data_IF_549593252325
#
_entry.id   IF_549593252325
#
_cell.length_a   1.000
_cell.length_b   1.000
_cell.length_c   1.000
_cell.angle_alpha   90.00
_cell.angle_beta   90.00
_cell.angle_gamma   90.00
#
_symmetry.space_group_name_H-M   'P 1'
#
loop_
_entity.id
_entity.type
_entity.pdbx_description
1 polymer ?
#
# COMPACT_ATOMS: atom_id res chain seq x y z
N UNK A 1 -71.20 3.28 21.29
CA UNK A 1 -70.68 3.78 20.77
C UNK A 1 -69.03 3.59 21.07
N UNK A 2 -68.25 2.71 19.95
CA UNK A 2 -66.91 1.97 20.30
C UNK A 2 -66.44 1.17 19.11
N UNK A 3 -66.06 1.66 18.34
CA UNK A 3 -65.92 1.11 16.86
C UNK A 3 -64.75 1.67 16.74
N UNK A 4 -64.47 3.33 16.44
CA UNK A 4 -63.90 3.80 15.45
C UNK A 4 -62.22 3.88 15.78
N UNK A 5 -61.90 3.52 17.27
CA UNK A 5 -60.37 3.76 17.63
C UNK A 5 -59.35 2.90 17.78
N UNK A 6 -59.95 1.13 16.74
CA UNK A 6 -59.29 0.24 16.03
C UNK A 6 -58.87 0.55 14.87
N UNK A 7 -59.52 1.05 14.21
CA UNK A 7 -58.79 1.72 12.67
C UNK A 7 -57.93 2.53 12.65
N UNK A 8 -58.10 3.81 13.68
CA UNK A 8 -56.99 4.73 14.06
C UNK A 8 -55.66 3.69 14.61
N UNK A 9 -55.99 3.31 15.55
CA UNK A 9 -54.75 2.29 15.75
C UNK A 9 -54.07 1.57 14.94
N UNK A 10 -54.56 0.99 14.22
CA UNK A 10 -53.91 0.75 12.83
C UNK A 10 -53.17 1.13 12.10
N UNK A 11 -54.01 2.50 11.58
CA UNK A 11 -53.21 2.86 10.24
C UNK A 11 -51.92 4.17 11.40
N UNK A 12 -51.97 4.09 12.37
CA UNK A 12 -50.79 4.34 13.26
C UNK A 12 -49.50 3.67 13.68
N UNK A 13 -49.94 2.29 13.97
CA UNK A 13 -48.80 0.94 13.95
C UNK A 13 -48.46 0.43 12.43
N UNK A 14 -49.22 1.14 11.16
CA UNK A 14 -48.77 0.63 9.89
C UNK A 14 -47.66 1.55 9.76
N UNK A 15 -48.35 2.96 9.87
CA UNK A 15 -46.93 4.05 9.82
C UNK A 15 -45.20 4.08 10.58
N UNK A 16 -45.41 3.53 12.11
CA UNK A 16 -44.91 3.26 12.68
C UNK A 16 -43.87 1.91 12.55
N UNK A 17 -44.49 1.75 12.27
CA UNK A 17 -43.63 -0.29 11.49
C UNK A 17 -42.99 -0.29 9.83
N UNK A 18 -43.72 0.60 8.82
CA UNK A 18 -42.70 1.27 7.80
C UNK A 18 -41.63 2.24 8.29
N UNK A 19 -41.56 3.11 8.93
CA UNK A 19 -40.68 4.03 9.49
C UNK A 19 -39.41 3.16 10.46
N UNK A 20 -39.99 2.04 11.21
CA UNK A 20 -39.24 1.29 11.98
C UNK A 20 -38.26 0.60 10.89
N UNK A 21 -39.01 -0.26 9.86
CA UNK A 21 -38.07 -0.50 8.51
C UNK A 21 -36.72 -0.14 8.04
N UNK A 22 -37.79 1.36 7.43
CA UNK A 22 -37.08 2.09 6.69
C UNK A 22 -35.32 2.03 7.40
N UNK A 23 -35.49 2.41 8.84
CA UNK A 23 -34.49 3.35 9.46
C UNK A 23 -33.20 1.69 10.06
N UNK A 24 -34.19 0.72 9.86
CA UNK A 24 -32.82 -0.59 10.46
C UNK A 24 -32.86 -0.93 9.05
N UNK A 25 -33.50 -0.92 7.75
CA UNK A 25 -32.54 -1.42 6.76
C UNK A 25 -31.53 -0.32 6.16
N UNK A 26 -31.55 0.99 6.47
CA UNK A 26 -30.79 2.34 5.97
C UNK A 26 -30.41 2.33 7.37
N UNK A 27 -29.74 1.89 8.34
CA UNK A 27 -29.25 1.99 9.41
C UNK A 27 -27.90 0.70 8.89
N UNK A 28 -28.46 -0.38 8.27
CA UNK A 28 -27.56 -1.57 7.80
C UNK A 28 -26.69 -1.37 7.18
N UNK A 29 -27.02 -0.82 5.65
CA UNK A 29 -26.00 -0.15 4.73
C UNK A 29 -25.27 0.61 5.00
N UNK A 30 -25.64 1.87 6.29
CA UNK A 30 -24.53 2.38 6.71
C UNK A 30 -23.09 1.53 7.05
N UNK A 31 -23.72 0.94 8.05
CA UNK A 31 -22.81 0.17 8.60
C UNK A 31 -21.83 -0.72 7.90
N UNK A 32 -22.55 -1.24 6.99
CA UNK A 32 -21.80 -2.11 5.86
C UNK A 32 -20.86 -1.29 4.85
N UNK A 33 -21.88 0.32 4.46
CA UNK A 33 -20.42 1.04 3.71
C UNK A 33 -19.35 1.21 4.42
N UNK A 34 -19.87 1.57 5.65
CA UNK A 34 -18.48 1.75 6.65
C UNK A 34 -17.57 0.66 6.58
N UNK A 35 -17.83 -0.71 6.75
CA UNK A 35 -17.07 -1.61 7.03
C UNK A 35 -15.88 -1.97 5.96
N UNK A 36 -16.10 -1.18 5.30
CA UNK A 36 -15.56 -1.04 3.72
C UNK A 36 -14.00 -0.34 4.01
N UNK A 37 -12.93 -1.23 4.52
CA UNK A 37 -11.48 -0.75 4.58
C UNK A 37 -11.23 0.05 3.22
N UNK A 38 -10.90 1.04 3.07
CA UNK A 38 -10.39 1.26 1.68
C UNK A 38 -9.49 1.05 0.75
N UNK A 39 -9.75 1.12 -0.69
CA UNK A 39 -8.21 0.62 -1.26
C UNK A 39 -6.35 0.37 -0.71
N UNK A 40 -6.37 -0.10 -0.02
CA UNK A 40 -5.11 -0.70 0.50
C UNK A 40 -3.93 0.08 -1.19
N UNK A 41 -3.45 1.45 -0.24
CA UNK A 41 -2.70 1.87 -1.72
C UNK A 41 -1.68 1.46 -1.90
N UNK A 42 -1.32 -0.02 -2.96
CA UNK A 42 -0.15 -0.59 -3.54
C UNK A 42 0.57 0.33 -3.92
N UNK A 43 1.72 0.79 -3.53
CA UNK A 43 2.96 1.88 -4.83
C UNK A 43 3.19 0.77 -5.80
N UNK A 44 2.56 1.33 -7.03
CA UNK A 44 3.26 0.19 -8.51
C UNK A 44 4.41 1.22 -9.06
N UNK A 45 5.88 0.26 -8.79
CA UNK A 45 6.75 0.55 -9.07
C UNK A 45 7.62 -0.46 -10.14
N UNK A 46 7.95 -0.17 -11.41
CA UNK A 46 8.78 -1.51 -12.32
C UNK A 46 10.34 -1.10 -11.51
N UNK A 47 11.24 -1.60 -11.19
CA UNK A 47 12.21 -1.71 -10.37
C UNK A 47 13.28 -2.82 -11.48
N UNK A 48 14.17 -2.82 -12.01
CA UNK A 48 15.21 -3.46 -12.67
C UNK A 48 16.45 -3.44 -11.91
N UNK A 49 16.95 -4.45 -11.46
CA UNK A 49 18.04 -4.82 -10.82
C UNK A 49 19.22 -5.01 -11.95
N UNK A 50 20.25 -4.48 -11.33
CA UNK A 50 21.48 -5.08 -12.50
C UNK A 50 22.77 -5.18 -11.19
N UNK A 51 23.72 -6.23 -11.46
CA UNK A 51 24.82 -6.23 -10.70
C UNK A 51 25.88 -6.35 -11.74
N UNK A 52 27.10 -5.58 -11.55
CA UNK A 52 28.12 -6.08 -12.57
C UNK A 52 29.83 -6.41 -11.09
N UNK A 53 29.87 -7.68 -11.48
CA UNK A 53 30.29 -8.37 -10.43
C UNK A 53 32.00 -8.10 -10.61
N UNK A 54 32.49 -7.09 -12.37
CA UNK A 54 33.82 -7.24 -12.00
C UNK A 54 34.10 -5.74 -10.96
N UNK A 55 32.90 -5.32 -11.09
CA UNK A 55 33.05 -3.43 -10.39
C UNK A 55 32.59 -3.45 -9.02
N UNK A 56 31.72 -4.29 -8.92
CA UNK A 56 30.99 -5.01 -7.61
C UNK A 56 29.80 -3.96 -7.51
N UNK A 57 29.53 -3.03 -8.88
CA UNK A 57 28.07 -2.61 -8.67
C UNK A 57 26.95 -3.02 -8.86
N UNK A 58 25.93 -2.79 -7.99
CA UNK A 58 24.82 -3.01 -8.03
C UNK A 58 23.99 -1.80 -8.51
N UNK A 59 23.15 -1.77 -9.54
CA UNK A 59 22.34 -0.46 -10.06
C UNK A 59 21.06 -1.12 -9.71
N UNK A 60 20.15 -0.18 -9.84
CA UNK A 60 18.79 -0.59 -9.43
C UNK A 60 18.04 0.56 -10.33
N UNK A 61 17.21 0.47 -11.54
CA UNK A 61 17.17 1.27 -12.21
C UNK A 61 15.06 1.55 -12.18
N UNK A 62 14.37 2.52 -12.27
CA UNK A 62 13.11 2.57 -12.10
C UNK A 62 12.66 2.81 -13.51
N UNK A 63 11.87 2.04 -14.51
CA UNK A 63 11.46 1.61 -15.35
C UNK A 63 9.97 2.28 -15.29
N UNK A 64 9.14 2.29 -14.98
CA UNK A 64 7.76 2.46 -14.74
C UNK A 64 7.19 2.95 -13.21
N UNK A 65 5.72 3.85 -13.28
CA UNK A 65 5.60 3.28 -11.82
C UNK A 65 5.28 4.65 -11.12
N UNK A 66 4.96 5.00 -9.83
CA UNK A 66 5.30 6.23 -9.24
C UNK A 66 6.24 6.24 -8.44
N UNK A 67 6.68 7.86 -8.26
CA UNK A 67 7.93 8.37 -7.72
C UNK A 67 8.03 7.74 -6.44
N UNK A 68 9.31 7.49 -6.12
CA UNK A 68 9.72 6.99 -4.61
C UNK A 68 10.37 7.84 -4.00
N UNK A 69 10.09 8.34 -2.42
CA UNK A 69 10.42 9.52 -1.59
C UNK A 69 11.37 9.27 -0.52
N UNK A 70 12.21 9.52 -0.60
CA UNK A 70 13.27 9.92 0.34
C UNK A 70 12.73 9.48 1.50
N UNK A 71 13.02 8.30 2.78
CA UNK A 71 12.33 8.34 4.35
C UNK A 71 11.11 7.68 3.98
N UNK A 72 10.60 7.30 2.86
CA UNK A 72 9.50 6.01 2.43
C UNK A 72 10.29 5.36 2.21
N UNK A 73 10.94 5.23 1.38
CA UNK A 73 11.50 3.83 1.18
C UNK A 73 13.02 3.50 1.10
N UNK A 74 13.45 2.54 1.23
CA UNK A 74 15.01 1.83 1.90
C UNK A 74 15.51 0.69 0.82
N UNK A 75 16.03 0.62 0.71
CA UNK A 75 16.90 -0.46 -0.25
C UNK A 75 17.82 -1.08 1.15
N UNK A 76 17.53 -2.81 0.75
CA UNK A 76 18.04 -3.31 1.66
C UNK A 76 18.69 -4.40 0.44
N UNK A 77 20.36 -4.41 0.99
CA UNK A 77 21.09 -5.14 0.43
C UNK A 77 21.66 -6.30 1.11
N UNK A 78 21.87 -7.15 0.71
CA UNK A 78 22.02 -8.51 1.40
C UNK A 78 23.43 -9.85 0.63
N UNK A 79 24.26 -9.61 1.39
CA UNK A 79 25.95 -9.96 0.77
C UNK A 79 26.28 -10.74 1.70
N UNK A 80 25.65 -12.37 1.64
CA UNK A 80 26.33 -13.66 2.30
C UNK A 80 25.80 -13.78 3.67
N UNK A 81 24.27 -13.42 3.56
CA UNK A 81 23.68 -13.14 4.77
C UNK A 81 23.80 -12.29 5.55
N UNK A 82 24.64 -11.02 5.19
CA UNK A 82 24.53 -9.28 5.82
C UNK A 82 23.74 -8.61 5.14
N UNK A 83 22.71 -7.93 6.18
CA UNK A 83 21.82 -6.99 5.44
C UNK A 83 22.27 -5.65 5.84
N UNK A 84 22.40 -4.81 4.87
CA UNK A 84 22.49 -3.64 5.07
C UNK A 84 21.23 -2.59 4.49
N UNK A 85 20.70 -1.70 5.63
CA UNK A 85 19.83 -0.76 4.96
C UNK A 85 20.46 0.47 4.22
N UNK A 86 19.87 0.44 3.59
CA UNK A 86 20.32 1.64 2.53
C UNK A 86 19.60 3.21 2.58
N UNK A 87 19.59 4.47 2.37
CA UNK A 87 18.57 5.30 1.92
C UNK A 87 18.63 5.69 0.80
N UNK A 88 17.98 6.49 -0.29
CA UNK A 88 17.90 6.65 -1.81
C UNK A 88 18.99 7.43 -2.00
N UNK A 89 19.22 8.50 -1.13
CA UNK A 89 20.50 9.37 -1.13
C UNK A 89 21.49 8.90 -1.11
N UNK A 90 21.86 7.35 -0.64
CA UNK A 90 23.02 7.05 -1.00
C UNK A 90 23.35 6.12 -1.93
N UNK A 91 22.38 6.43 -2.75
CA UNK A 91 22.67 5.46 -4.39
C UNK A 91 22.89 6.63 -5.04
N UNK A 92 22.80 7.52 -4.87
CA UNK A 92 23.01 8.82 -5.81
C UNK A 92 21.69 9.21 -6.26
N UNK A 93 20.73 8.82 -6.30
CA UNK A 93 19.33 8.93 -6.43
C UNK A 93 19.03 10.64 -5.18
N UNK A 94 18.07 11.18 -5.78
CA UNK A 94 17.90 12.45 -5.09
C UNK A 94 16.75 12.16 -3.94
N UNK A 95 15.93 13.01 -3.79
CA UNK A 95 14.94 13.01 -2.86
C UNK A 95 13.80 12.17 -2.87
N UNK A 96 13.72 12.06 -4.57
CA UNK A 96 12.84 11.20 -5.46
C UNK A 96 13.47 10.58 -6.15
N UNK A 97 13.05 9.32 -6.10
CA UNK A 97 13.99 7.90 -7.72
C UNK A 97 12.61 8.12 -8.19
N UNK A 98 12.98 8.99 -9.60
CA UNK A 98 11.90 8.45 -10.72
C UNK A 98 12.10 8.30 -12.21
N UNK A 99 10.87 7.65 -12.82
CA UNK A 99 11.46 6.61 -14.07
C UNK A 99 12.52 7.35 -14.50
N UNK A 100 13.58 6.51 -14.75
CA UNK A 100 15.01 6.56 -15.42
C UNK A 100 15.88 6.46 -14.78
N UNK A 101 15.82 7.13 -13.60
CA UNK A 101 16.95 7.33 -12.60
C UNK A 101 17.01 5.70 -12.07
N UNK A 102 18.56 5.84 -12.21
CA UNK A 102 19.38 4.47 -11.37
C UNK A 102 20.41 4.61 -9.98
N UNK A 103 19.04 3.79 -9.10
CA UNK A 103 19.96 3.83 -8.23
C UNK A 103 21.34 2.80 -7.89
N UNK A 104 22.37 3.44 -7.71
CA UNK A 104 23.83 2.74 -7.86
C UNK A 104 24.09 2.68 -6.60
N UNK A 105 25.12 1.73 -6.18
CA UNK A 105 26.33 1.45 -4.92
C UNK A 105 27.19 0.20 -5.34
N UNK A 106 28.50 0.55 -5.00
CA UNK A 106 29.43 -0.47 -5.05
C UNK A 106 30.05 -0.89 -3.36
N UNK A 107 30.24 -2.11 -4.28
CA UNK A 107 30.21 -3.22 -2.78
C UNK A 107 31.17 -3.66 -3.33
N UNK A 108 31.90 -4.54 -2.33
CA UNK A 108 33.03 -5.59 -2.53
C UNK A 108 32.38 -6.97 -2.14
N UNK A 109 31.88 -7.12 -3.61
CA UNK A 109 31.78 -8.40 -3.70
C UNK A 109 32.67 -9.83 -4.46
N UNK A 110 32.30 -10.72 -4.30
CA UNK A 110 33.76 -12.06 -4.66
C UNK A 110 32.19 -13.04 -5.59
N UNK A 111 32.84 -13.89 -6.73
CA UNK A 111 31.99 -14.89 -7.91
C UNK A 111 31.19 -15.77 -6.71
N UNK A 112 31.36 -15.60 -5.33
CA UNK A 112 31.03 -16.73 -4.63
C UNK A 112 30.09 -16.41 -4.05
N UNK A 113 29.71 -14.76 -3.90
CA UNK A 113 28.76 -14.21 -2.81
C UNK A 113 27.49 -14.51 -3.32
N UNK A 114 26.78 -14.75 -2.52
CA UNK A 114 25.23 -14.42 -2.49
C UNK A 114 24.63 -13.02 -2.54
N UNK A 115 24.13 -13.08 -3.64
CA UNK A 115 23.75 -11.25 -3.25
C UNK A 115 22.37 -11.23 -3.37
N UNK A 116 21.40 -10.29 -2.52
CA UNK A 116 19.92 -10.12 -2.92
C UNK A 116 19.88 -8.83 -2.55
N UNK A 117 18.83 -8.29 -3.24
CA UNK A 117 18.29 -6.82 -3.44
C UNK A 117 16.80 -6.73 -3.01
N UNK A 118 16.39 -5.95 -1.87
CA UNK A 118 14.93 -6.20 -1.65
C UNK A 118 15.09 -4.33 -1.61
N UNK A 119 13.56 -4.05 -2.12
CA UNK A 119 13.12 -2.73 -1.96
C UNK A 119 11.81 -2.44 -1.15
N UNK A 120 11.78 -1.62 -0.23
CA UNK A 120 11.00 -1.85 0.97
C UNK A 120 10.21 -0.01 0.98
N UNK A 121 8.95 -0.11 0.77
CA UNK A 121 8.54 1.09 1.38
C UNK A 121 8.10 1.00 2.93
N UNK A 122 7.95 2.49 3.31
CA UNK A 122 7.03 2.40 4.88
C UNK A 122 5.64 1.86 4.84
N UNK A 123 5.24 2.00 3.52
CA UNK A 123 3.56 1.01 3.31
C UNK A 123 3.61 -0.26 3.25
N UNK A 124 4.09 -1.04 2.78
CA UNK A 124 4.69 -2.78 2.55
C UNK A 124 6.00 -2.67 1.52
N UNK A 125 6.17 -4.19 1.46
CA UNK A 125 6.99 -4.75 0.62
C UNK A 125 6.91 -4.01 -0.83
N UNK A 126 7.36 -3.91 -1.57
CA UNK A 126 7.34 -3.89 -3.19
C UNK A 126 7.59 -5.26 -3.69
#
# INVERSE_FOLDING_TARGET
MSVMNNKAVSEVMGSILTLAITIVLFSTVMLWVMSFQGPVERTFVDLTPSLDVNTGNIGIMHNGGEPLKDGEVFVYVTINGTTTRYNLSSGGVGDEWIVGETWSKTFTITLNDTVSVSVVTKTGVI
#
